data_IF_282409788206
#
_entry.id   IF_282409788206
#
_cell.length_a   1.000
_cell.length_b   1.000
_cell.length_c   1.000
_cell.angle_alpha   90.00
_cell.angle_beta   90.00
_cell.angle_gamma   90.00
#
_symmetry.space_group_name_H-M   'P 1'
#
loop_
_entity.id
_entity.type
_entity.pdbx_description
1 polymer ?
#
# COMPACT_ATOMS: atom_id res chain seq x y z
N UNK A 1 -15.11 11.76 16.06
CA UNK A 1 -15.33 12.74 14.54
C UNK A 1 -14.40 12.18 13.99
N UNK A 2 -14.11 11.97 12.80
CA UNK A 2 -12.83 11.13 12.11
C UNK A 2 -12.05 12.25 11.93
N UNK A 3 -10.44 12.21 12.47
CA UNK A 3 -9.68 13.09 12.62
C UNK A 3 -8.01 12.61 11.05
N UNK A 4 -8.73 13.73 10.86
CA UNK A 4 -7.44 13.93 9.61
C UNK A 4 -6.19 14.39 10.34
N UNK A 5 -5.02 14.01 10.65
CA UNK A 5 -3.75 14.51 10.53
C UNK A 5 -2.31 14.76 10.14
N UNK A 6 -2.52 16.01 9.66
CA UNK A 6 -0.94 15.63 8.75
C UNK A 6 0.13 15.51 8.93
N UNK A 7 1.31 14.66 8.88
CA UNK A 7 2.82 14.10 9.62
C UNK A 7 3.38 15.38 9.30
N UNK A 8 4.21 15.84 10.10
CA UNK A 8 4.94 17.02 10.40
C UNK A 8 6.57 16.29 9.68
N UNK A 9 7.17 16.85 9.14
CA UNK A 9 8.52 16.07 8.37
C UNK A 9 9.50 16.51 9.48
N UNK A 10 9.86 15.64 10.73
CA UNK A 10 10.46 16.09 11.68
C UNK A 10 11.98 16.66 11.21
N UNK A 11 12.60 15.41 10.17
CA UNK A 11 14.08 15.76 10.01
C UNK A 11 14.00 16.34 8.42
N UNK A 12 14.56 17.27 8.37
CA UNK A 12 14.72 18.42 7.33
C UNK A 12 16.03 17.33 6.22
N UNK A 13 16.65 16.52 6.51
CA UNK A 13 16.99 15.77 5.44
C UNK A 13 16.67 14.99 4.73
N UNK A 14 15.54 14.08 4.90
CA UNK A 14 14.24 13.61 4.53
C UNK A 14 13.36 14.36 3.04
N UNK A 15 13.70 13.59 2.29
CA UNK A 15 13.24 14.25 0.88
C UNK A 15 12.13 14.83 1.14
N UNK A 16 10.96 15.45 0.67
CA UNK A 16 9.72 15.52 0.56
C UNK A 16 8.81 14.45 0.14
N UNK A 17 9.62 13.26 -1.17
CA UNK A 17 8.60 12.30 -1.73
C UNK A 17 8.85 11.70 -0.85
N UNK A 18 10.13 11.33 -0.12
CA UNK A 18 9.96 9.74 0.60
C UNK A 18 9.23 10.35 1.98
N UNK A 19 9.62 11.28 2.82
CA UNK A 19 8.50 11.66 3.30
C UNK A 19 6.81 11.35 3.54
N UNK A 20 6.52 11.76 2.29
CA UNK A 20 4.89 11.32 1.87
C UNK A 20 4.73 10.37 1.57
N UNK A 21 5.81 9.47 0.80
CA UNK A 21 5.78 8.08 0.37
C UNK A 21 5.61 7.09 1.72
N UNK A 22 6.55 7.63 2.70
CA UNK A 22 6.72 6.87 4.25
C UNK A 22 5.05 7.07 4.85
N UNK A 23 4.51 8.26 5.10
CA UNK A 23 3.24 8.65 6.25
C UNK A 23 3.13 10.06 5.37
N UNK A 24 2.30 10.54 4.86
CA UNK A 24 2.13 11.85 4.48
C UNK A 24 1.01 12.31 5.71
N UNK A 25 0.16 11.67 5.90
CA UNK A 25 -1.21 11.69 6.96
C UNK A 25 -1.35 9.94 7.64
N UNK A 26 -2.72 10.38 9.07
CA UNK A 26 -3.36 9.73 9.27
C UNK A 26 -4.31 9.90 9.83
N UNK A 27 -5.49 9.02 9.44
CA UNK A 27 -7.13 8.80 9.42
C UNK A 27 -6.96 8.03 10.82
N UNK A 28 -7.85 8.77 11.89
CA UNK A 28 -8.24 8.28 13.07
C UNK A 28 -9.75 8.73 13.39
N UNK A 29 -10.21 7.80 14.45
CA UNK A 29 -11.41 8.00 15.13
C UNK A 29 -12.96 7.74 14.07
N UNK A 30 -12.49 6.82 12.97
CA UNK A 30 -13.13 6.61 12.01
C UNK A 30 -14.96 6.30 12.25
N UNK A 31 -15.70 6.97 11.91
CA UNK A 31 -16.99 7.18 12.45
C UNK A 31 -17.91 6.33 11.39
N UNK A 32 -17.33 6.28 10.47
CA UNK A 32 -18.32 5.42 8.63
C UNK A 32 -17.05 5.55 7.53
N UNK A 33 -17.37 4.44 7.20
CA UNK A 33 -16.48 4.39 5.91
C UNK A 33 -17.02 5.80 4.61
N UNK A 34 -17.84 6.19 4.46
CA UNK A 34 -17.91 7.72 4.09
C UNK A 34 -16.90 8.78 4.36
N UNK A 35 -17.01 8.88 5.38
CA UNK A 35 -15.91 9.67 5.93
C UNK A 35 -14.16 9.83 5.23
N UNK A 36 -13.97 8.07 5.02
CA UNK A 36 -12.69 7.80 4.76
C UNK A 36 -12.73 8.29 2.96
N UNK A 37 -13.81 7.93 2.19
CA UNK A 37 -14.10 7.56 0.89
C UNK A 37 -13.83 9.22 0.54
N UNK A 38 -14.62 10.11 1.39
CA UNK A 38 -14.75 11.50 1.42
C UNK A 38 -13.36 12.29 1.37
N UNK A 39 -12.57 11.82 2.52
CA UNK A 39 -10.97 12.70 2.58
C UNK A 39 -9.80 12.04 1.30
N UNK A 40 -10.54 10.56 1.16
CA UNK A 40 -9.59 10.05 -0.24
C UNK A 40 -10.05 10.96 -1.08
N UNK A 41 -11.17 11.21 -1.31
CA UNK A 41 -11.57 12.10 -3.05
C UNK A 41 -10.77 13.68 -2.56
N UNK A 42 -10.71 13.87 -1.65
CA UNK A 42 -10.31 15.55 -1.46
C UNK A 42 -8.85 15.30 -1.34
N UNK A 43 -8.00 14.58 -0.81
CA UNK A 43 -6.82 14.17 -0.92
C UNK A 43 -6.13 14.25 -2.31
N UNK A 44 -6.91 13.15 -3.19
CA UNK A 44 -6.64 12.77 -4.34
C UNK A 44 -6.53 14.01 -5.21
N UNK A 45 -7.76 14.86 -5.16
CA UNK A 45 -7.79 15.81 -5.51
C UNK A 45 -6.88 16.91 -5.55
N UNK A 46 -6.65 17.40 -4.23
CA UNK A 46 -5.67 17.98 -4.26
C UNK A 46 -4.02 18.10 -4.38
N UNK A 47 -3.60 16.90 -4.27
CA UNK A 47 -2.18 16.21 -4.87
C UNK A 47 -2.12 15.88 -5.53
N UNK A 48 -3.12 15.52 -6.85
CA UNK A 48 -2.87 15.80 -8.22
C UNK A 48 -1.39 16.46 -9.09
N UNK A 49 -0.76 15.39 -9.57
CA UNK A 49 -0.86 14.45 -10.26
C UNK A 49 -0.27 13.06 -9.13
N UNK A 50 0.06 13.12 -7.86
CA UNK A 50 0.06 12.30 -7.15
C UNK A 50 -0.96 11.08 -6.71
N UNK A 51 -0.28 10.12 -6.49
CA UNK A 51 -1.32 9.22 -6.16
C UNK A 51 -1.49 9.23 -4.69
N UNK A 52 -2.87 8.73 -4.24
CA UNK A 52 -3.14 8.34 -2.31
C UNK A 52 -2.91 6.89 -2.62
N UNK A 53 -2.48 6.46 -1.55
CA UNK A 53 -2.54 4.33 -1.39
C UNK A 53 -3.04 4.72 0.47
N UNK A 54 -4.23 4.38 0.31
CA UNK A 54 -4.42 4.36 1.84
C UNK A 54 -4.67 2.72 2.88
N UNK A 55 -3.63 2.82 3.92
CA UNK A 55 -3.69 1.54 4.41
C UNK A 55 -4.57 1.37 5.18
N UNK A 56 -5.64 0.80 5.04
CA UNK A 56 -6.90 0.06 5.81
C UNK A 56 -6.45 -1.10 6.57
N UNK A 57 -5.37 -1.78 6.93
CA UNK A 57 -5.51 -2.81 7.95
C UNK A 57 -3.99 -2.71 8.68
N UNK A 58 -3.38 -2.86 10.02
CA UNK A 58 -2.38 -2.83 10.72
C UNK A 58 -1.37 -2.89 9.98
N UNK A 59 -0.90 -1.05 10.23
CA UNK A 59 0.25 -0.89 9.37
C UNK A 59 1.41 -1.48 9.91
N UNK A 60 2.07 -2.44 10.87
CA UNK A 60 2.75 -3.06 11.29
C UNK A 60 2.96 -4.49 10.82
N UNK A 61 2.10 -4.80 10.58
CA UNK A 61 1.82 -6.28 9.72
C UNK A 61 2.08 -5.93 8.17
N UNK A 62 1.66 -4.64 7.40
CA UNK A 62 1.59 -4.39 6.46
C UNK A 62 2.67 -4.05 6.01
N UNK A 63 3.27 -3.86 7.02
CA UNK A 63 5.19 -3.40 6.72
C UNK A 63 5.72 -4.78 6.63
N UNK A 64 5.33 -5.47 7.75
CA UNK A 64 6.11 -6.88 7.93
C UNK A 64 6.46 -7.94 6.61
N UNK A 65 4.61 -7.93 6.08
CA UNK A 65 4.74 -8.85 5.01
C UNK A 65 5.05 -8.37 3.64
N UNK A 66 5.25 -6.80 3.49
CA UNK A 66 5.62 -5.72 2.69
C UNK A 66 7.66 -6.19 2.29
N UNK A 67 7.56 -6.06 3.31
CA UNK A 67 9.49 -6.30 3.87
C UNK A 67 9.59 -7.55 3.04
N UNK A 68 8.95 -8.88 3.81
CA UNK A 68 9.53 -10.12 3.50
C UNK A 68 8.93 -10.14 2.03
N UNK A 69 7.83 -9.92 1.27
CA UNK A 69 7.89 -9.99 -0.22
C UNK A 69 8.75 -9.40 -0.99
N UNK A 70 9.52 -8.31 -0.21
CA UNK A 70 10.67 -7.33 -1.56
C UNK A 70 11.31 -8.89 -1.41
N UNK A 71 11.92 -9.25 -0.16
CA UNK A 71 12.80 -9.92 -0.11
C UNK A 71 12.84 -11.32 -1.02
N UNK A 72 12.08 -11.39 -1.70
CA UNK A 72 12.05 -12.48 -2.96
C UNK A 72 12.99 -12.26 -4.33
N UNK A 73 13.26 -13.19 -4.58
CA UNK A 73 14.41 -13.25 -5.86
C UNK A 73 14.09 -12.07 -6.75
N UNK A 74 12.82 -11.89 -6.44
CA UNK A 74 12.40 -10.98 -8.38
C UNK A 74 12.35 -9.62 -7.93
N UNK A 75 12.33 -9.37 -6.61
CA UNK A 75 11.74 -8.13 -6.29
C UNK A 75 12.99 -7.17 -4.70
N UNK A 76 13.57 -8.23 -4.87
CA UNK A 76 15.00 -7.66 -3.88
C UNK A 76 15.67 -6.33 -4.66
N UNK A 77 16.04 -5.34 -3.69
CA UNK A 77 16.41 -4.08 -3.92
C UNK A 77 17.69 -3.89 -2.75
N UNK A 78 19.22 -4.32 -3.11
CA UNK A 78 20.16 -3.41 -2.33
C UNK A 78 20.20 -2.09 -2.54
N UNK A 79 20.20 -1.77 -1.23
CA UNK A 79 19.78 0.11 -0.71
C UNK A 79 21.50 0.25 -0.65
N UNK A 80 22.31 -0.84 -0.27
CA UNK A 80 24.07 -0.05 0.46
C UNK A 80 24.64 0.44 -0.48
N UNK A 81 24.73 0.48 -1.85
CA UNK A 81 25.10 1.21 -2.43
C UNK A 81 24.47 2.97 -2.37
N UNK A 82 23.70 2.82 -2.57
CA UNK A 82 22.33 3.94 -2.17
C UNK A 82 22.74 4.83 -0.98
N UNK A 83 22.97 3.92 0.58
CA UNK A 83 23.28 4.67 1.28
C UNK A 83 24.38 5.43 1.51
N UNK A 84 24.29 6.93 1.91
CA UNK A 84 25.43 7.05 1.89
C UNK A 84 26.12 7.47 3.49
N UNK A 85 24.89 7.31 4.83
CA UNK A 85 25.61 7.13 6.16
C UNK A 85 24.60 6.54 6.63
N UNK A 86 24.61 5.83 7.86
CA UNK A 86 24.07 5.25 8.40
C UNK A 86 22.46 5.79 9.27
N UNK A 87 22.54 7.18 9.13
CA UNK A 87 21.60 8.06 9.60
C UNK A 87 19.93 7.36 8.65
N UNK A 88 19.42 7.87 9.66
CA UNK A 88 17.69 7.42 9.02
C UNK A 88 17.12 8.28 7.69
N UNK A 89 18.02 9.15 7.47
CA UNK A 89 17.46 10.28 6.38
C UNK A 89 17.91 9.37 5.59
N UNK A 90 19.30 8.74 5.28
CA UNK A 90 20.05 8.03 4.14
C UNK A 90 18.99 7.11 4.08
N UNK A 91 18.46 6.05 4.65
CA UNK A 91 17.88 4.93 4.97
C UNK A 91 16.59 5.48 3.89
N UNK A 92 15.71 6.16 4.71
CA UNK A 92 14.42 6.81 4.15
C UNK A 92 14.34 7.30 2.71
N UNK A 93 15.16 8.24 2.52
CA UNK A 93 15.40 9.21 1.09
C UNK A 93 15.65 7.64 0.08
N UNK A 94 16.02 6.37 0.47
CA UNK A 94 16.26 4.98 -0.45
C UNK A 94 14.69 4.99 -1.10
N UNK A 95 13.48 5.07 -0.30
CA UNK A 95 12.22 4.57 -0.67
C UNK A 95 11.67 4.81 -2.15
N UNK A 96 11.45 6.36 -2.31
CA UNK A 96 11.25 6.31 -3.83
C UNK A 96 11.89 5.46 -4.97
N UNK A 97 13.18 5.51 -4.70
CA UNK A 97 14.24 4.33 -5.57
C UNK A 97 13.87 2.77 -5.36
N UNK A 98 13.72 2.32 -3.87
CA UNK A 98 12.90 1.17 -3.79
C UNK A 98 11.73 0.73 -4.82
N UNK A 99 10.94 1.81 -4.44
CA UNK A 99 9.30 1.84 -5.04
C UNK A 99 9.48 1.95 -6.77
N UNK A 100 10.20 2.55 -7.37
CA UNK A 100 10.46 2.68 -8.98
C UNK A 100 11.21 1.13 -9.25
N UNK A 101 12.37 0.33 -8.65
CA UNK A 101 12.77 -0.62 -8.46
C UNK A 101 11.41 -1.79 -8.79
N UNK A 102 10.52 -1.53 -7.86
CA UNK A 102 9.54 -2.15 -7.75
C UNK A 102 8.30 -2.57 -8.88
N UNK A 103 8.35 -1.46 -9.23
CA UNK A 103 7.20 -1.03 -10.31
C UNK A 103 7.90 -1.32 -11.47
N UNK A 104 9.56 -1.25 -11.94
CA UNK A 104 10.49 -1.85 -12.93
C UNK A 104 10.06 -3.63 -13.02
N UNK A 105 10.30 -3.70 -11.74
CA UNK A 105 10.41 -5.22 -11.87
C UNK A 105 9.11 -6.48 -12.08
N UNK A 106 8.08 -5.78 -11.12
CA UNK A 106 6.09 -6.18 -11.57
C UNK A 106 5.96 -5.80 -12.72
N UNK A 107 6.38 -4.76 -14.26
CA UNK A 107 5.65 -4.66 -14.85
C UNK A 107 6.74 -5.48 -16.07
N UNK A 108 7.34 -6.37 -15.71
CA UNK A 108 8.35 -7.56 -17.04
C UNK A 108 7.02 -7.92 -17.07
N UNK A 109 7.17 -8.49 -18.29
CA UNK A 109 5.91 -9.31 -19.03
C UNK A 109 6.31 -10.65 -18.83
N UNK A 110 7.28 -11.03 -18.23
CA UNK A 110 7.36 -12.59 -17.44
C UNK A 110 6.72 -12.54 -15.62
N UNK A 111 6.53 -11.69 -15.53
CA UNK A 111 6.52 -11.45 -14.33
C UNK A 111 4.23 -11.51 -14.52
N UNK A 112 3.61 -10.92 -15.20
CA UNK A 112 2.91 -11.10 -15.94
C UNK A 112 1.69 -12.50 -15.64
N UNK A 113 0.41 -12.18 -14.88
CA UNK A 113 -0.12 -13.87 -14.42
C UNK A 113 -1.31 -13.84 -16.05
N UNK A 114 -1.19 -14.65 -16.52
CA UNK A 114 -2.62 -15.29 -17.29
C UNK A 114 -3.72 -15.42 -16.39
N UNK A 115 -4.78 -14.26 -16.63
CA UNK A 115 -5.98 -14.33 -16.10
C UNK A 115 -7.04 -15.63 -16.17
N UNK A 116 -6.38 -17.31 -16.97
CA UNK A 116 -7.12 -17.92 -17.58
C UNK A 116 -6.45 -19.24 -16.58
N UNK A 117 -5.14 -18.54 -16.09
CA UNK A 117 -4.74 -19.85 -15.56
C UNK A 117 -5.21 -19.53 -13.72
N UNK A 118 -5.49 -18.28 -13.70
CA UNK A 118 -6.37 -17.97 -12.15
C UNK A 118 -7.55 -19.25 -11.86
N UNK A 119 -7.39 -19.69 -10.26
CA UNK A 119 -8.55 -20.38 -9.87
C UNK A 119 -9.62 -19.63 -10.60
N UNK A 120 -10.41 -20.72 -11.01
CA UNK A 120 -11.85 -20.34 -11.44
C UNK A 120 -13.30 -20.23 -10.63
N UNK A 121 -12.83 -20.94 -9.09
CA UNK A 121 -13.67 -20.71 -8.12
C UNK A 121 -12.62 -20.47 -6.82
N UNK A 122 -12.86 -19.57 -6.13
CA UNK A 122 -12.23 -19.20 -4.45
C UNK A 122 -13.53 -19.90 -4.30
N UNK A 123 -12.57 -21.33 -3.10
CA UNK A 123 -13.86 -22.15 -2.37
C UNK A 123 -13.64 -21.68 -1.23
N UNK A 124 -14.97 -20.86 -1.02
CA UNK A 124 -15.12 -20.10 0.40
C UNK A 124 -16.58 -21.24 0.83
N UNK A 125 -16.55 -21.36 2.24
CA UNK A 125 -17.72 -21.76 3.52
C UNK A 125 -19.05 -21.06 3.41
N UNK A 126 -20.14 -21.55 3.42
CA UNK A 126 -21.41 -20.77 3.78
C UNK A 126 -20.86 -19.14 4.82
N UNK A 127 -19.91 -20.02 5.73
CA UNK A 127 -19.49 -19.02 6.97
C UNK A 127 -18.53 -18.02 6.47
N UNK A 128 -17.88 -18.22 5.43
CA UNK A 128 -16.49 -17.56 5.10
C UNK A 128 -17.67 -16.02 3.85
N UNK A 129 -18.51 -16.75 3.01
CA UNK A 129 -19.26 -15.73 2.40
C UNK A 129 -20.33 -15.17 3.41
N UNK A 130 -20.92 -15.61 4.86
CA UNK A 130 -21.78 -14.32 5.69
C UNK A 130 -20.91 -13.32 5.56
N UNK A 131 -19.62 -14.32 6.36
CA UNK A 131 -18.65 -12.71 7.04
C UNK A 131 -18.22 -11.98 5.98
N UNK A 132 -18.25 -12.58 4.64
CA UNK A 132 -17.85 -11.31 3.76
C UNK A 132 -19.03 -10.56 3.08
N UNK A 133 -19.75 -10.60 3.59
CA UNK A 133 -21.69 -10.14 3.28
C UNK A 133 -21.61 -8.93 4.12
N UNK A 134 -21.21 -9.21 5.58
CA UNK A 134 -21.11 -8.79 6.83
C UNK A 134 -20.14 -7.84 6.62
N UNK A 135 -19.18 -7.88 6.20
CA UNK A 135 -17.45 -6.92 5.93
C UNK A 135 -18.13 -5.64 5.07
N UNK A 136 -18.48 -6.40 3.61
CA UNK A 136 -19.24 -5.66 2.56
C UNK A 136 -20.28 -4.72 3.25
N UNK A 137 -21.50 -4.67 4.65
CA UNK A 137 -22.64 -4.08 4.69
C UNK A 137 -21.84 -2.91 5.46
N UNK A 138 -20.80 -3.37 6.95
CA UNK A 138 -20.85 -2.55 7.75
C UNK A 138 -18.35 -1.83 7.44
N UNK A 139 -18.19 -1.99 6.79
CA UNK A 139 -16.64 -1.71 6.57
C UNK A 139 -15.83 -1.42 7.07
N UNK A 140 -16.53 -0.26 7.44
CA UNK A 140 -15.76 0.43 8.94
C UNK A 140 -15.44 -0.16 10.14
N UNK A 141 -16.20 -1.59 10.21
CA UNK A 141 -15.79 -2.13 11.68
C UNK A 141 -14.79 -3.14 11.55
N UNK A 142 -14.20 -3.39 10.27
CA UNK A 142 -12.83 -4.03 10.39
C UNK A 142 -12.01 -3.26 9.98
N UNK A 143 -11.83 -1.54 9.85
CA UNK A 143 -10.82 -0.96 9.63
C UNK A 143 -9.55 -0.66 10.99
N UNK A 144 -8.43 -1.00 10.87
CA UNK A 144 -7.82 -0.32 11.82
C UNK A 144 -8.16 0.87 12.74
N UNK A 145 -7.74 0.69 13.85
CA UNK A 145 -8.21 2.59 14.45
C UNK A 145 -7.12 3.46 14.13
N UNK A 146 -6.44 3.30 13.23
CA UNK A 146 -5.45 3.96 12.22
C UNK A 146 -4.98 4.06 10.92
N UNK A 147 -5.67 4.54 9.91
CA UNK A 147 -5.23 4.25 8.54
C UNK A 147 -4.59 4.88 8.09
N UNK A 148 -2.72 4.73 7.42
CA UNK A 148 -1.93 5.53 7.10
C UNK A 148 -2.45 5.97 5.63
N UNK A 149 -1.70 6.94 5.18
CA UNK A 149 -2.04 7.45 4.40
C UNK A 149 -0.41 8.13 3.67
N UNK A 150 -0.46 7.81 2.33
CA UNK A 150 0.36 7.30 1.81
C UNK A 150 0.22 8.50 0.19
N UNK A 151 1.93 9.59 -0.19
CA UNK A 151 1.44 10.15 -1.56
C UNK A 151 2.64 9.63 -2.29
N UNK A 152 2.20 9.23 -3.16
CA UNK A 152 2.90 8.01 -4.36
C UNK A 152 3.30 8.80 -5.37
N UNK A 153 4.59 9.28 -6.15
CA UNK A 153 4.95 9.59 -7.02
C UNK A 153 4.79 9.00 -8.42
N UNK A 154 4.20 8.11 -9.06
CA UNK A 154 4.15 7.71 -9.91
C UNK A 154 3.06 7.72 -11.09
N UNK A 155 3.19 7.16 -12.11
CA UNK A 155 2.17 7.58 -13.56
C UNK A 155 0.84 7.04 -13.17
N UNK A 156 0.65 5.91 -12.87
CA UNK A 156 -0.86 4.97 -13.03
C UNK A 156 -1.12 4.69 -11.53
N UNK A 157 -2.84 4.82 -11.66
CA UNK A 157 -3.42 4.42 -10.15
C UNK A 157 -2.57 2.98 -9.59
N UNK A 158 -2.30 1.61 -10.84
CA UNK A 158 -2.27 0.84 -10.41
C UNK A 158 -1.15 0.88 -9.77
N UNK A 159 -0.18 1.51 -10.13
CA UNK A 159 1.58 1.46 -9.85
C UNK A 159 1.67 1.44 -8.36
N UNK A 160 0.55 2.45 -7.75
CA UNK A 160 1.00 2.67 -6.35
C UNK A 160 1.07 1.33 -5.62
N UNK A 161 0.14 0.73 -6.15
CA UNK A 161 0.66 -0.60 -5.18
C UNK A 161 1.58 -1.23 -4.56
N UNK A 162 2.43 -1.05 -5.88
CA UNK A 162 4.11 -1.40 -5.58
C UNK A 162 4.81 -0.12 -4.57
N UNK A 163 3.81 0.33 -3.36
CA UNK A 163 4.49 0.94 -2.36
C UNK A 163 4.28 0.41 -1.12
N UNK A 164 3.58 -0.87 -1.12
CA UNK A 164 2.79 -1.82 -0.25
C UNK A 164 2.77 -3.25 -0.80
N UNK A 165 3.87 -3.76 -0.99
CA UNK A 165 3.74 -5.29 -1.77
C UNK A 165 3.26 -5.73 -0.81
N UNK A 166 2.67 -6.95 -1.31
CA UNK A 166 2.06 -8.29 -0.28
C UNK A 166 1.82 -9.49 -1.59
N UNK A 167 1.90 -10.76 -0.81
CA UNK A 167 2.72 -11.90 -1.54
C UNK A 167 3.66 -12.40 -0.67
N UNK A 168 3.89 -12.33 0.46
CA UNK A 168 4.28 -13.27 1.17
C UNK A 168 4.15 -14.55 2.25
N UNK A 169 3.19 -14.78 1.85
CA UNK A 169 2.25 -15.74 2.10
C UNK A 169 1.88 -16.53 1.09
N UNK A 170 1.88 -18.47 0.75
CA UNK A 170 1.92 -18.75 -0.48
C UNK A 170 0.16 -19.19 -0.93
N UNK A 171 -0.97 -18.18 0.16
CA UNK A 171 -2.34 -18.43 0.08
C UNK A 171 -2.82 -16.65 -0.46
N UNK A 172 -1.81 -15.94 -0.24
CA UNK A 172 -1.66 -14.20 -0.24
C UNK A 172 -1.43 -14.76 -2.30
N UNK A 173 -2.17 -13.85 -2.58
CA UNK A 173 -2.16 -13.88 -4.46
C UNK A 173 -0.71 -13.04 -4.63
N UNK A 174 -0.23 -13.78 -5.52
CA UNK A 174 1.31 -13.17 -5.84
C UNK A 174 1.06 -11.78 -6.02
N UNK A 175 2.39 -11.06 -5.24
CA UNK A 175 2.15 -9.60 -5.62
C UNK A 175 2.03 -9.10 -7.22
N UNK A 176 2.21 -9.95 -8.40
CA UNK A 176 2.00 -10.02 -9.40
C UNK A 176 0.40 -9.75 -9.85
N UNK A 177 -0.24 -10.44 -9.33
CA UNK A 177 -1.85 -10.68 -9.29
C UNK A 177 -2.36 -9.47 -8.49
N UNK A 178 -1.86 -9.03 -7.52
CA UNK A 178 -2.29 -7.80 -6.87
C UNK A 178 -2.42 -6.33 -7.68
N UNK A 179 -1.63 -6.22 -8.25
CA UNK A 179 -2.04 -5.29 -9.60
C UNK A 179 -3.03 -4.94 -10.08
N UNK A 180 -3.72 -6.13 -10.14
CA UNK A 180 -5.10 -6.54 -10.72
C UNK A 180 -6.74 -6.57 -9.99
N UNK A 181 -6.23 -6.70 -8.41
CA UNK A 181 -7.56 -6.74 -7.82
C UNK A 181 -7.64 -6.42 -6.41
N UNK A 182 -6.33 -5.24 -5.74
CA UNK A 182 -6.83 -4.73 -5.01
C UNK A 182 -8.01 -3.76 -4.73
N UNK A 183 -9.58 -3.65 -4.42
CA UNK A 183 -10.56 -2.90 -4.36
C UNK A 183 -11.09 -2.96 -2.97
N UNK A 184 -10.60 -3.89 -1.77
CA UNK A 184 -11.09 -4.15 -1.00
C UNK A 184 -10.02 -4.25 0.50
N UNK A 185 -8.97 -3.48 0.33
CA UNK A 185 -7.90 -3.70 1.11
C UNK A 185 -6.78 -2.51 1.31
N UNK A 186 -7.26 -1.23 0.01
CA UNK A 186 -6.25 -0.27 -0.40
C UNK A 186 -7.60 0.21 -1.90
N UNK A 187 -6.95 1.99 -1.09
CA UNK A 187 -8.03 3.05 -1.91
C UNK A 187 -7.05 3.90 -2.62
#
# INVERSE_FOLDING_TARGET
MTVFRIKEKENSLITEDAHELICYATISEINSWNDVANLYSEIKQKHFPKKVLLLLEDIGQCEYTSMHASMGDGLYFDTTELVEDDSVASWENTRPLELQYHIEQLLKPENYLNFNNLPKKLNYSDEDQATLLQINAEPEKILDEVIQVKLVNIQTETQKFAACLNGYFTCDWLCCTNLAYKVYSVL
#
